data_IF_366983533776
#
_entry.id   IF_366983533776
#
_cell.length_a   1.000
_cell.length_b   1.000
_cell.length_c   1.000
_cell.angle_alpha   90.00
_cell.angle_beta   90.00
_cell.angle_gamma   90.00
#
_symmetry.space_group_name_H-M   'P 1'
#
loop_
_entity.id
_entity.type
_entity.pdbx_description
1 polymer ?
#
# COMPACT_ATOMS: atom_id res chain seq x y z
N UNK A 1 10.28 -8.51 0.69
CA UNK A 1 9.70 -6.62 0.64
C UNK A 1 9.84 -6.57 1.96
N UNK A 2 10.41 -5.17 1.86
CA UNK A 2 11.01 -4.53 2.49
C UNK A 2 10.30 -3.33 2.96
N UNK A 3 10.30 -2.67 3.98
CA UNK A 3 9.19 -1.08 4.01
C UNK A 3 9.69 -0.61 3.49
N UNK A 4 10.85 -0.27 2.87
CA UNK A 4 10.82 0.81 2.04
C UNK A 4 10.54 0.47 0.24
N UNK A 5 10.37 -0.62 0.19
CA UNK A 5 9.44 -0.89 -1.09
C UNK A 5 7.88 -0.99 -1.18
N UNK A 6 7.57 -0.82 0.03
CA UNK A 6 6.10 -0.76 0.52
C UNK A 6 5.45 0.63 0.34
N UNK A 7 6.58 1.50 0.92
CA UNK A 7 6.70 2.85 0.84
C UNK A 7 6.74 3.44 -0.82
N UNK A 8 7.41 2.66 -1.40
CA UNK A 8 7.36 3.23 -3.06
C UNK A 8 6.38 2.61 -3.47
N UNK A 9 5.54 1.67 -2.91
CA UNK A 9 4.44 1.39 -3.58
C UNK A 9 3.42 2.48 -3.29
N UNK A 10 3.38 2.93 -2.61
CA UNK A 10 2.32 3.81 -1.69
C UNK A 10 2.49 5.11 -2.71
N UNK A 11 3.77 5.35 -2.50
CA UNK A 11 3.96 7.11 -3.04
C UNK A 11 3.42 7.14 -5.00
N UNK A 12 3.86 5.45 -5.80
CA UNK A 12 3.46 5.45 -6.53
C UNK A 12 1.86 5.22 -7.08
N UNK A 13 0.94 4.67 -5.95
CA UNK A 13 -0.61 4.94 -6.02
C UNK A 13 -0.82 6.37 -5.82
N UNK A 14 -0.26 7.42 -4.85
CA UNK A 14 -0.51 8.68 -5.00
C UNK A 14 -0.15 9.42 -5.95
N UNK A 15 1.01 8.95 -6.98
CA UNK A 15 0.88 10.07 -8.02
C UNK A 15 -0.14 9.16 -8.94
N UNK A 16 -0.19 8.25 -9.08
CA UNK A 16 -1.71 7.78 -10.01
C UNK A 16 -3.04 8.72 -9.41
N UNK A 17 -3.23 8.51 -8.67
CA UNK A 17 -4.50 9.19 -7.57
C UNK A 17 -4.61 10.89 -8.36
N UNK A 18 -3.52 11.60 -8.32
CA UNK A 18 -3.23 13.26 -8.71
C UNK A 18 -3.56 13.14 -10.12
N UNK A 19 -2.82 11.86 -11.07
CA UNK A 19 -2.72 12.03 -12.20
C UNK A 19 -4.16 11.46 -13.08
N UNK A 20 -5.15 10.70 -12.32
CA UNK A 20 -6.36 10.39 -12.26
C UNK A 20 -7.42 11.26 -12.28
N UNK A 21 -7.21 12.28 -10.57
CA UNK A 21 -7.92 13.59 -10.62
C UNK A 21 -7.59 14.40 -11.67
N UNK A 22 -6.86 14.78 -12.72
CA UNK A 22 -6.12 15.34 -13.66
C UNK A 22 -6.76 15.46 -14.85
N UNK A 23 -7.68 14.24 -14.95
CA UNK A 23 -8.34 13.07 -15.80
C UNK A 23 -7.36 12.54 -16.98
N UNK A 24 -6.03 12.19 -16.11
CA UNK A 24 -5.39 11.54 -17.09
C UNK A 24 -5.44 9.85 -16.23
N UNK A 25 -5.02 8.57 -17.62
CA UNK A 25 -5.52 7.42 -16.88
C UNK A 25 -3.78 7.15 -16.95
N UNK A 26 -3.37 5.92 -15.92
CA UNK A 26 -2.58 5.52 -15.51
C UNK A 26 -2.64 4.19 -15.20
N UNK A 27 -1.54 3.30 -15.35
CA UNK A 27 -1.40 1.84 -15.57
C UNK A 27 -0.45 1.14 -14.51
N UNK A 28 -1.86 0.77 -13.56
CA UNK A 28 -0.97 0.33 -12.20
C UNK A 28 -0.94 -1.46 -12.68
N UNK A 29 0.26 -1.93 -12.29
CA UNK A 29 0.09 -3.18 -12.55
C UNK A 29 -0.13 -3.98 -13.98
N UNK A 30 0.11 -3.47 -15.07
CA UNK A 30 -0.79 -3.58 -16.22
C UNK A 30 -1.75 -3.58 -16.25
N UNK A 31 -2.48 -2.73 -15.64
CA UNK A 31 -4.12 -2.44 -15.22
C UNK A 31 -4.14 -1.08 -16.20
N UNK A 32 -4.78 -0.79 -16.63
CA UNK A 32 -4.82 0.54 -16.89
C UNK A 32 -6.11 1.32 -15.98
N UNK A 33 -5.88 2.03 -15.28
CA UNK A 33 -6.71 2.78 -13.86
C UNK A 33 -7.24 4.17 -14.39
N UNK A 34 -8.64 4.40 -14.17
CA UNK A 34 -9.30 5.76 -14.57
C UNK A 34 -10.23 5.94 -13.14
N UNK A 35 -10.54 7.33 -13.51
CA UNK A 35 -11.30 8.06 -12.89
C UNK A 35 -12.34 7.35 -12.00
N UNK A 36 -13.10 6.38 -12.58
CA UNK A 36 -13.73 5.42 -12.36
C UNK A 36 -13.24 4.29 -11.78
N UNK A 37 -12.01 3.82 -11.63
CA UNK A 37 -11.19 3.03 -10.75
C UNK A 37 -10.81 3.73 -9.48
N UNK A 38 -10.99 5.13 -9.23
CA UNK A 38 -10.47 5.85 -8.38
C UNK A 38 -10.48 5.38 -6.97
N UNK A 39 -11.90 4.53 -6.32
CA UNK A 39 -11.95 3.86 -5.36
C UNK A 39 -11.14 2.51 -5.65
N UNK A 40 -10.78 1.62 -6.43
CA UNK A 40 -10.09 0.80 -6.37
C UNK A 40 -8.14 1.24 -6.09
N UNK A 41 -7.78 2.28 -6.52
CA UNK A 41 -6.67 2.69 -6.58
C UNK A 41 -6.79 3.37 -5.19
N UNK A 42 -7.45 3.49 -4.24
CA UNK A 42 -7.84 4.09 -2.82
C UNK A 42 -7.44 2.61 -1.98
N UNK A 43 -8.11 1.89 -2.54
CA UNK A 43 -8.20 0.35 -1.24
C UNK A 43 -6.72 0.13 -1.76
N UNK A 44 -6.18 0.15 -3.11
CA UNK A 44 -4.91 -0.24 -2.98
C UNK A 44 -3.86 0.20 -2.38
N UNK A 45 -3.59 1.37 -1.86
CA UNK A 45 -3.06 2.48 -0.90
C UNK A 45 -3.49 2.03 0.28
N UNK A 46 -4.31 1.93 0.78
CA UNK A 46 -5.02 1.24 1.93
C UNK A 46 -4.47 -0.25 1.93
N UNK A 47 -4.32 -1.10 1.27
CA UNK A 47 -3.73 -2.15 1.44
C UNK A 47 -1.89 -2.34 1.89
N UNK A 48 -1.52 -1.27 1.03
CA UNK A 48 -0.17 -1.17 1.32
C UNK A 48 0.21 -0.61 2.60
N UNK A 49 -0.51 0.16 2.96
CA UNK A 49 -0.52 0.91 4.18
C UNK A 49 -0.64 0.06 5.44
N UNK A 50 -1.78 -0.98 5.27
CA UNK A 50 -1.92 -1.96 6.55
C UNK A 50 -0.33 -2.95 6.23
N UNK A 51 0.03 -2.54 4.95
CA UNK A 51 1.46 -3.81 5.16
C UNK A 51 2.56 -3.32 5.88
N UNK A 52 2.27 -1.88 5.67
CA UNK A 52 3.87 -1.22 6.03
C UNK A 52 3.64 -1.26 7.76
N UNK A 53 2.37 -1.01 7.91
CA UNK A 53 1.90 -1.19 9.20
C UNK A 53 2.09 -2.42 9.97
N UNK A 54 2.11 -3.56 9.57
CA UNK A 54 2.45 -4.99 9.77
C UNK A 54 3.77 -4.89 9.62
N UNK A 55 4.97 -4.74 9.02
CA UNK A 55 6.02 -4.43 8.78
C UNK A 55 6.51 -3.40 10.48
N UNK A 56 5.97 -2.52 10.70
CA UNK A 56 6.01 -1.82 11.17
C UNK A 56 5.94 -1.96 13.30
N UNK A 57 5.01 -3.09 13.07
CA UNK A 57 4.83 -4.02 14.63
C UNK A 57 5.72 -4.78 14.85
N UNK A 58 6.55 -4.40 15.79
CA UNK A 58 7.34 -5.22 16.57
C UNK A 58 6.53 -6.61 16.25
N UNK A 59 7.27 -8.20 16.07
CA UNK A 59 6.12 -9.34 16.35
C UNK A 59 6.63 -9.73 18.07
N UNK A 60 6.02 -8.77 18.63
CA UNK A 60 6.06 -8.67 19.92
C UNK A 60 5.10 -9.50 20.79
N UNK A 61 5.18 -10.52 21.20
CA UNK A 61 3.90 -11.31 22.45
C UNK A 61 3.96 -12.56 22.19
N UNK A 62 4.76 -13.33 21.49
CA UNK A 62 4.84 -15.07 21.88
C UNK A 62 5.97 -14.75 23.02
N UNK A 63 5.63 -14.34 24.26
CA UNK A 63 6.28 -14.27 25.88
C UNK A 63 6.45 -16.05 26.22
N UNK A 64 7.35 -16.64 25.36
CA UNK A 64 7.47 -18.25 25.55
C UNK A 64 7.80 -18.08 27.50
N UNK A 65 6.30 -18.67 28.24
CA UNK A 65 6.78 -18.66 29.46
C UNK A 65 8.15 -19.52 29.76
N UNK A 66 9.23 -18.93 30.02
CA UNK A 66 9.77 -19.71 30.40
C UNK A 66 9.42 -20.41 31.82
N UNK A 67 9.22 -21.65 32.08
CA UNK A 67 9.00 -22.57 33.03
C UNK A 67 10.68 -23.13 33.49
N UNK A 68 11.59 -22.36 34.90
CA UNK A 68 12.08 -22.98 35.72
C UNK A 68 13.34 -23.13 34.74
#
# INVERSE_FOLDING_TARGET
MTKTQCQQMIDAYFQAELDVLDGKQTTINGKTMTTEDLAEIRAGRLEWERRINAFSRPQGGIKLASFN
#
